data_IF_593192724406
#
_entry.id   IF_593192724406
#
_cell.length_a   1.000
_cell.length_b   1.000
_cell.length_c   1.000
_cell.angle_alpha   90.00
_cell.angle_beta   90.00
_cell.angle_gamma   90.00
#
_symmetry.space_group_name_H-M   'P 1'
#
loop_
_entity.id
_entity.type
_entity.pdbx_description
1 polymer ?
#
# COMPACT_ATOMS: atom_id res chain seq x y z
N UNK A 1 -2.54 2.77 3.62
CA UNK A 1 -1.60 2.93 4.49
C UNK A 1 -1.19 4.31 5.51
N UNK A 2 -1.17 4.35 6.82
CA UNK A 2 -1.26 5.57 7.52
C UNK A 2 -1.89 5.42 8.58
N UNK A 3 -2.45 6.72 9.21
CA UNK A 3 -3.76 5.92 10.63
C UNK A 3 -5.20 6.12 9.62
N UNK A 4 -5.85 5.01 10.68
CA UNK A 4 -6.95 5.25 9.96
C UNK A 4 -8.18 6.06 10.61
N UNK A 5 -9.19 6.16 8.99
CA UNK A 5 -9.95 7.30 9.60
C UNK A 5 -11.21 6.69 9.12
N UNK A 6 -11.39 5.49 9.74
CA UNK A 6 -13.22 4.89 10.00
C UNK A 6 -13.07 4.57 8.38
N UNK A 7 -12.11 4.12 7.67
CA UNK A 7 -12.50 3.97 6.07
C UNK A 7 -12.96 2.54 5.98
N UNK A 8 -14.01 2.31 4.89
CA UNK A 8 -14.20 0.95 4.65
C UNK A 8 -13.76 -0.23 4.12
N UNK A 9 -12.76 -0.63 4.68
CA UNK A 9 -11.66 -1.70 4.70
C UNK A 9 -12.02 -3.15 3.83
N UNK A 10 -13.51 -3.62 4.59
CA UNK A 10 -13.93 -4.83 3.53
C UNK A 10 -14.49 -4.30 2.28
N UNK A 11 -14.69 -2.77 1.60
CA UNK A 11 -15.20 -2.51 0.66
C UNK A 11 -14.25 -2.70 -0.08
N UNK A 12 -13.05 -1.89 0.14
CA UNK A 12 -11.20 -1.70 -0.17
C UNK A 12 -11.14 -3.43 -0.66
N UNK A 13 -11.07 -3.83 0.16
CA UNK A 13 -10.66 -5.79 0.29
C UNK A 13 -11.48 -6.17 -0.63
N UNK A 14 -12.66 -6.08 -0.86
CA UNK A 14 -13.73 -6.80 -1.85
C UNK A 14 -13.08 -6.67 -3.24
N UNK A 15 -12.77 -5.21 -3.51
CA UNK A 15 -12.14 -4.19 -4.55
C UNK A 15 -11.07 -5.20 -5.26
N UNK A 16 -10.16 -4.83 -4.18
CA UNK A 16 -8.42 -5.11 -4.18
C UNK A 16 -8.10 -6.48 -4.69
N UNK A 17 -9.05 -7.26 -4.18
CA UNK A 17 -8.28 -9.22 -4.35
C UNK A 17 -8.79 -9.59 -5.46
N UNK A 18 -9.57 -8.67 -6.41
CA UNK A 18 -10.22 -9.24 -7.52
C UNK A 18 -9.59 -8.52 -8.87
N UNK A 19 -8.63 -7.35 -8.49
CA UNK A 19 -8.19 -6.34 -9.51
C UNK A 19 -6.55 -5.79 -9.59
N UNK A 20 -5.97 -6.48 -8.37
CA UNK A 20 -4.45 -6.35 -8.12
C UNK A 20 -3.69 -7.73 -7.33
N UNK A 21 -2.26 -7.32 -8.28
CA UNK A 21 -1.72 -8.70 -7.79
C UNK A 21 -0.79 -8.18 -6.62
N UNK A 22 -0.48 -7.17 -6.47
CA UNK A 22 -0.09 -6.68 -5.15
C UNK A 22 -0.75 -6.04 -4.13
N UNK A 23 -0.37 -5.99 -3.28
CA UNK A 23 -1.07 -4.70 -2.32
C UNK A 23 0.34 -4.64 -1.27
N UNK A 24 0.31 -3.26 -1.22
CA UNK A 24 1.44 -2.93 -0.31
C UNK A 24 1.11 -2.06 1.07
N UNK A 25 1.45 -2.63 2.23
CA UNK A 25 0.55 -1.90 3.40
C UNK A 25 2.00 -1.70 4.59
N UNK A 26 1.42 -0.30 5.26
CA UNK A 26 2.67 0.34 6.33
C UNK A 26 1.30 0.82 7.34
N UNK A 27 2.42 1.57 8.22
CA UNK A 27 1.44 1.89 9.10
C UNK A 27 0.44 1.57 10.31
N UNK A 28 -0.15 2.43 11.37
CA UNK A 28 -1.33 2.02 12.02
C UNK A 28 -2.19 1.24 11.36
N UNK A 29 -2.61 1.29 10.16
CA UNK A 29 -3.93 0.82 9.30
C UNK A 29 -3.91 -0.51 9.09
N UNK A 30 -2.32 -0.83 9.08
CA UNK A 30 -1.70 -2.00 8.18
C UNK A 30 -2.20 -3.49 8.85
N UNK A 31 -3.18 -3.68 10.04
CA UNK A 31 -3.36 -5.07 10.72
C UNK A 31 -5.01 -4.92 10.01
N UNK A 32 -5.58 -3.74 10.08
CA UNK A 32 -6.94 -3.96 9.67
C UNK A 32 -6.81 -3.99 8.40
N UNK A 33 -6.26 -3.43 7.83
CA UNK A 33 -6.30 -3.71 5.81
C UNK A 33 -5.73 -5.22 5.61
N UNK A 34 -4.90 -5.48 6.48
CA UNK A 34 -4.32 -7.09 5.95
C UNK A 34 -5.71 -7.79 6.68
N UNK A 35 -6.41 -7.90 7.85
CA UNK A 35 -7.38 -8.14 8.20
C UNK A 35 -8.46 -8.37 6.96
N UNK A 36 -8.77 -7.30 6.42
CA UNK A 36 -9.68 -7.66 5.75
C UNK A 36 -9.41 -8.12 3.96
N UNK A 37 -8.34 -7.99 3.96
CA UNK A 37 -7.67 -8.59 2.98
C UNK A 37 -8.06 -10.02 3.24
N UNK A 38 -7.42 -10.46 3.90
CA UNK A 38 -7.28 -12.18 4.48
C UNK A 38 -8.77 -12.64 4.48
N UNK A 39 -9.82 -11.95 4.98
CA UNK A 39 -11.30 -12.09 4.84
C UNK A 39 -12.16 -12.14 3.57
N UNK A 40 -11.58 -10.80 2.84
CA UNK A 40 -12.03 -11.56 1.50
C UNK A 40 -11.24 -11.97 0.31
N UNK A 41 -10.50 -12.37 0.54
CA UNK A 41 -9.61 -13.53 0.01
C UNK A 41 -10.79 -14.77 0.07
N UNK A 42 -10.95 -15.43 -1.18
CA UNK A 42 -11.56 -16.34 -1.08
C UNK A 42 -11.42 -17.54 -2.49
N UNK A 43 -10.50 -18.59 -2.39
CA UNK A 43 -10.53 -19.46 -3.53
C UNK A 43 -8.61 -19.21 -3.97
N UNK A 44 -8.72 -18.80 -5.59
CA UNK A 44 -7.98 -18.87 -5.99
C UNK A 44 -7.52 -17.75 -6.60
N UNK A 45 -8.23 -16.36 -5.58
CA UNK A 45 -7.31 -14.85 -5.73
C UNK A 45 -5.85 -14.70 -5.36
N UNK A 46 -4.94 -14.40 -6.60
CA UNK A 46 -3.68 -13.88 -6.37
C UNK A 46 -3.25 -12.90 -5.86
N UNK A 47 -3.96 -12.31 -5.66
CA UNK A 47 -3.35 -11.38 -4.81
C UNK A 47 -2.70 -11.11 -3.80
N UNK A 48 -1.37 -10.90 -3.80
CA UNK A 48 -0.12 -11.13 -2.72
C UNK A 48 -0.54 -9.71 -1.63
N UNK A 49 0.22 -9.83 -0.57
CA UNK A 49 0.25 -8.75 0.59
C UNK A 49 1.27 -9.03 1.24
N UNK A 50 1.87 -7.46 0.81
CA UNK A 50 3.59 -7.12 1.56
C UNK A 50 3.37 -5.95 2.80
N UNK A 51 3.88 -6.41 4.09
CA UNK A 51 3.92 -5.65 4.93
C UNK A 51 5.18 -4.71 5.44
N UNK A 52 5.07 -3.67 4.88
CA UNK A 52 6.37 -2.82 5.35
C UNK A 52 6.55 -1.89 6.37
N UNK A 53 7.22 -1.68 7.03
CA UNK A 53 7.83 -0.60 8.21
C UNK A 53 7.12 0.71 7.90
N UNK A 54 7.50 1.26 7.14
CA UNK A 54 7.21 2.57 6.79
C UNK A 54 6.76 2.60 4.52
N UNK A 55 6.85 3.92 4.49
CA UNK A 55 6.82 4.75 3.31
C UNK A 55 7.84 4.27 2.15
N UNK A 56 9.19 4.28 2.85
CA UNK A 56 10.52 4.38 2.21
C UNK A 56 10.56 2.27 1.57
N UNK A 57 10.03 1.90 2.84
CA UNK A 57 10.58 0.75 2.51
C UNK A 57 9.31 0.03 2.04
N UNK A 58 8.02 0.24 1.81
CA UNK A 58 7.02 0.19 0.79
C UNK A 58 7.61 0.36 -0.72
N UNK A 59 8.50 1.64 -0.92
CA UNK A 59 8.52 2.32 -2.19
C UNK A 59 9.99 1.13 -2.24
N UNK A 60 11.00 0.36 -1.88
CA UNK A 60 11.79 -0.64 -2.09
C UNK A 60 10.85 -2.09 -2.50
N UNK A 61 10.33 -2.63 -2.05
CA UNK A 61 9.62 -3.24 -1.83
C UNK A 61 8.33 -3.29 -3.38
N UNK A 62 7.85 -2.33 -3.84
CA UNK A 62 7.22 -2.21 -5.08
C UNK A 62 8.50 -2.43 -5.97
N UNK A 63 9.20 -1.83 -6.07
CA UNK A 63 10.33 -2.01 -6.67
C UNK A 63 10.86 -3.20 -7.27
N UNK A 64 11.38 -3.99 -6.24
CA UNK A 64 11.68 -5.57 -6.62
C UNK A 64 10.82 -6.67 -6.49
N UNK A 65 9.53 -6.26 -6.83
CA UNK A 65 8.56 -7.19 -6.71
C UNK A 65 7.49 -6.50 -8.47
N UNK A 66 7.40 -5.66 -9.01
CA UNK A 66 7.09 -5.15 -10.06
C UNK A 66 7.48 -5.57 -11.67
N UNK A 67 6.87 -5.82 -12.59
CA UNK A 67 7.41 -5.90 -13.72
C UNK A 67 7.57 -4.83 -14.79
N UNK A 68 8.16 -5.18 -16.13
CA UNK A 68 7.95 -4.25 -16.82
C UNK A 68 6.80 -4.10 -17.20
N UNK A 69 5.87 -2.81 -17.43
CA UNK A 69 4.15 -3.41 -17.53
C UNK A 69 3.53 -2.87 -16.45
N UNK A 70 3.98 -3.12 -15.37
CA UNK A 70 3.04 -2.86 -14.02
C UNK A 70 3.12 -1.49 -13.82
N UNK A 71 1.63 -1.15 -12.97
CA UNK A 71 1.48 0.36 -12.52
C UNK A 71 1.56 0.35 -10.78
N UNK A 72 2.09 0.88 -10.55
CA UNK A 72 2.20 1.16 -9.07
C UNK A 72 1.44 2.57 -9.03
N UNK A 73 0.47 2.34 -8.23
CA UNK A 73 -0.34 3.17 -7.64
C UNK A 73 0.12 3.50 -6.31
N UNK A 74 0.35 4.93 -5.82
CA UNK A 74 -0.13 5.49 -4.35
C UNK A 74 -1.02 6.20 -3.68
N UNK A 75 -1.99 5.43 -3.51
CA UNK A 75 -2.92 5.65 -3.39
C UNK A 75 -3.53 5.54 -1.18
N UNK A 76 -2.73 5.62 -0.50
CA UNK A 76 -2.36 5.28 0.97
C UNK A 76 -4.17 5.62 1.71
N UNK A 77 -5.03 5.84 1.20
CA UNK A 77 -5.97 6.20 1.74
C UNK A 77 -6.24 6.55 3.19
N UNK A 78 -5.45 6.51 4.50
CA UNK A 78 -5.42 7.26 5.29
C UNK A 78 -4.45 8.50 5.42
N UNK A 79 -4.49 9.27 7.07
CA UNK A 79 -3.50 10.21 6.99
C UNK A 79 -2.08 9.93 7.37
N UNK A 80 -1.49 11.31 6.67
CA UNK A 80 -0.08 10.73 7.65
C UNK A 80 0.15 10.40 8.44
N UNK A 81 0.73 9.13 8.88
CA UNK A 81 1.58 8.58 10.16
C UNK A 81 2.47 9.43 10.87
N UNK A 82 3.00 9.43 11.87
CA UNK A 82 3.95 10.34 12.46
C UNK A 82 5.04 11.01 11.75
N UNK A 83 5.67 10.35 10.97
CA UNK A 83 6.37 10.34 9.86
C UNK A 83 6.25 11.97 8.76
N UNK A 84 5.31 12.24 9.11
CA UNK A 84 5.09 13.12 7.80
C UNK A 84 4.20 14.53 8.22
N UNK A 85 4.24 15.68 8.51
CA UNK A 85 3.46 17.12 7.98
C UNK A 85 2.36 16.93 7.66
N UNK A 86 2.02 16.38 6.28
CA UNK A 86 0.98 16.56 5.84
C UNK A 86 0.90 15.60 4.44
N UNK A 87 0.03 15.35 3.74
CA UNK A 87 -0.35 14.41 2.67
C UNK A 87 0.75 14.75 1.67
N UNK A 88 1.08 16.69 1.41
CA UNK A 88 1.81 16.56 0.37
C UNK A 88 2.96 16.61 0.17
N UNK A 89 3.61 16.60 1.33
CA UNK A 89 4.72 16.00 1.95
C UNK A 89 5.13 14.63 1.87
N UNK A 90 4.36 13.81 2.34
CA UNK A 90 4.17 12.46 1.66
C UNK A 90 4.41 12.03 0.42
N UNK A 91 3.36 12.40 -0.61
CA UNK A 91 3.23 12.36 -1.85
C UNK A 91 5.09 13.10 -2.52
N UNK A 92 5.78 14.31 -2.16
CA UNK A 92 7.31 14.72 -2.29
C UNK A 92 8.08 13.60 -2.00
N UNK A 93 7.99 12.67 -0.17
CA UNK A 93 8.62 11.88 -0.15
C UNK A 93 8.64 10.78 -0.85
N UNK A 94 7.47 10.47 -1.18
CA UNK A 94 7.02 8.75 -2.32
C UNK A 94 7.65 10.08 -3.89
N UNK A 95 7.18 10.56 -4.17
CA UNK A 95 8.33 11.12 -5.72
C UNK A 95 10.12 11.05 -5.29
N UNK A 96 10.77 11.15 -4.38
CA UNK A 96 11.89 11.16 -4.38
C UNK A 96 12.26 9.97 -3.99
N UNK A 97 12.04 9.31 -3.18
CA UNK A 97 12.07 7.61 -3.07
C UNK A 97 12.08 7.24 -4.59
N UNK A 98 11.21 7.16 -5.06
CA UNK A 98 11.14 6.52 -6.59
C UNK A 98 11.83 7.35 -7.38
N UNK A 99 12.42 8.08 -7.67
CA UNK A 99 13.58 9.31 -8.20
C UNK A 99 14.50 7.97 -7.93
N UNK A 100 14.76 7.81 -6.51
CA UNK A 100 16.42 7.51 -6.41
C UNK A 100 16.52 5.97 -6.23
N UNK A 101 15.35 4.59 -7.06
CA UNK A 101 15.58 3.89 -7.66
C UNK A 101 16.22 3.48 -8.70
N UNK A 102 17.71 3.19 -8.60
CA UNK A 102 18.41 2.62 -9.49
C UNK A 102 17.88 1.62 -10.51
N UNK A 103 17.77 2.31 -12.12
CA UNK A 103 17.57 1.88 -13.06
C UNK A 103 18.48 0.54 -13.21
#
# INVERSE_FOLDING_TARGET
GGRDKDLPWEAFAALVTKRVDHIIIFGEAADKVQHAVDTARSGKNYCSVHRCLDLQTAVVVAAQIVEPGDVVLFSPGGTSFDQFDNFADRGEWYRKWVNQLKS
#
